data_IF_771245792990
#
_entry.id   IF_771245792990
#
_cell.length_a   1.000
_cell.length_b   1.000
_cell.length_c   1.000
_cell.angle_alpha   90.00
_cell.angle_beta   90.00
_cell.angle_gamma   90.00
#
_symmetry.space_group_name_H-M   'P 1'
#
loop_
_entity.id
_entity.type
_entity.pdbx_description
1 polymer ?
#
# COMPACT_ATOMS: atom_id res chain seq x y z
N UNK A 1 0.44 6.26 7.17
CA UNK A 1 -0.45 5.84 8.01
C UNK A 1 -1.06 4.77 7.07
N UNK A 2 -1.88 3.69 7.03
CA UNK A 2 -2.67 2.41 6.58
C UNK A 2 -3.45 2.36 6.03
N UNK A 3 -3.92 2.09 4.75
CA UNK A 3 -5.22 2.03 4.01
C UNK A 3 -6.61 1.07 4.33
N UNK A 4 -6.03 -0.05 5.83
CA UNK A 4 -7.18 -1.04 6.26
C UNK A 4 -8.05 0.12 6.59
N UNK A 5 -8.79 -0.95 7.49
CA UNK A 5 -10.34 -0.43 7.87
C UNK A 5 -11.01 0.91 7.26
N UNK A 6 -10.29 1.44 6.41
CA UNK A 6 -11.25 2.58 5.56
C UNK A 6 -12.77 2.19 5.58
N UNK A 7 -13.86 2.39 5.63
CA UNK A 7 -15.29 2.06 5.18
C UNK A 7 -15.29 2.55 3.57
N UNK A 8 -14.89 3.83 3.10
CA UNK A 8 -14.84 3.67 1.35
C UNK A 8 -13.83 4.64 1.08
N UNK A 9 -12.78 5.26 -0.03
CA UNK A 9 -12.21 5.94 -0.67
C UNK A 9 -12.27 7.31 -0.27
N UNK A 10 -13.86 7.25 -0.03
CA UNK A 10 -13.90 9.35 0.39
C UNK A 10 -13.79 9.52 2.07
N UNK A 11 -13.83 8.21 2.84
CA UNK A 11 -13.50 8.42 4.05
C UNK A 11 -11.96 8.48 4.73
N UNK A 12 -10.99 7.62 3.17
CA UNK A 12 -9.82 7.85 3.51
C UNK A 12 -9.17 8.64 2.81
N UNK A 13 -9.52 9.57 2.06
CA UNK A 13 -8.85 10.54 1.58
C UNK A 13 -9.29 11.60 2.27
N UNK A 14 -10.60 11.96 2.91
CA UNK A 14 -10.69 12.62 4.13
C UNK A 14 -9.72 12.57 5.75
N UNK A 15 -9.29 11.21 5.82
CA UNK A 15 -8.48 11.05 6.78
C UNK A 15 -7.13 11.48 6.33
N UNK A 16 -6.29 11.14 5.49
CA UNK A 16 -5.40 11.06 4.80
C UNK A 16 -4.88 12.88 4.81
N UNK A 17 -6.02 13.36 4.13
CA UNK A 17 -5.90 15.42 3.83
C UNK A 17 -5.41 16.04 5.86
N UNK A 18 -6.42 15.25 6.53
CA UNK A 18 -6.69 15.91 7.90
C UNK A 18 -5.36 15.26 8.27
N UNK A 19 -4.96 14.35 8.55
CA UNK A 19 -3.42 13.73 8.92
C UNK A 19 -2.78 14.74 8.67
N UNK A 20 -2.63 15.17 7.31
CA UNK A 20 -1.60 15.61 6.65
C UNK A 20 0.13 14.36 6.28
N UNK A 21 -0.55 13.14 6.05
CA UNK A 21 0.22 12.03 5.79
C UNK A 21 0.94 12.06 4.69
N UNK A 22 2.01 11.94 4.41
CA UNK A 22 3.25 11.67 3.21
C UNK A 22 3.69 10.35 2.98
N UNK A 23 3.33 9.57 3.46
CA UNK A 23 3.49 7.92 3.01
C UNK A 23 2.35 6.78 3.70
N UNK A 24 2.10 6.06 2.78
CA UNK A 24 0.92 5.41 3.11
C UNK A 24 0.94 4.08 2.80
N UNK A 25 1.07 3.01 4.00
CA UNK A 25 1.42 1.69 3.52
C UNK A 25 0.12 1.14 2.92
N UNK A 26 0.63 0.39 1.50
CA UNK A 26 -0.24 -0.82 1.04
C UNK A 26 0.21 -2.44 0.56
N UNK A 27 -0.63 -3.24 0.84
CA UNK A 27 -0.93 -4.31 1.09
C UNK A 27 -0.53 -4.75 -0.27
N UNK A 28 0.50 -5.99 -0.59
CA UNK A 28 0.48 -6.10 -2.26
C UNK A 28 -0.55 -7.01 -2.91
N UNK A 29 -1.15 -7.58 -1.71
CA UNK A 29 -2.57 -8.78 -2.64
C UNK A 29 -3.53 -7.72 -2.59
N UNK A 30 -3.60 -6.12 -2.20
CA UNK A 30 -4.50 -5.12 -3.17
C UNK A 30 -4.17 -5.04 -3.90
N UNK A 31 -3.28 -4.79 -4.69
CA UNK A 31 -2.45 -4.29 -5.59
C UNK A 31 -3.03 -5.30 -6.95
N UNK A 32 -3.24 -6.43 -6.92
CA UNK A 32 -3.29 -7.53 -7.92
C UNK A 32 -5.00 -7.78 -8.45
N UNK A 33 -5.69 -6.76 -7.83
CA UNK A 33 -7.36 -7.12 -8.36
C UNK A 33 -7.34 -6.35 -8.67
N UNK A 34 -8.23 -6.21 -10.37
CA UNK A 34 -8.32 -5.19 -11.67
C UNK A 34 -9.34 -4.50 -11.14
N UNK A 35 -9.82 -3.90 -9.67
CA UNK A 35 -10.81 -3.61 -8.81
C UNK A 35 -10.19 -2.12 -8.26
N UNK A 36 -8.82 -1.76 -8.19
CA UNK A 36 -8.23 -1.23 -7.57
C UNK A 36 -7.48 0.14 -8.00
N UNK A 37 -7.78 0.42 -9.11
CA UNK A 37 -7.48 1.96 -9.47
C UNK A 37 -7.25 2.92 -8.94
N UNK A 38 -8.42 3.11 -7.87
CA UNK A 38 -8.68 3.95 -7.31
C UNK A 38 -8.00 4.77 -5.93
N UNK A 39 -7.89 3.43 -5.51
CA UNK A 39 -6.61 3.75 -4.48
C UNK A 39 -5.45 4.21 -4.62
N UNK A 40 -4.56 3.75 -5.63
CA UNK A 40 -3.39 4.43 -6.00
C UNK A 40 -3.22 5.29 -6.81
N UNK A 41 -4.76 5.53 -7.57
CA UNK A 41 -5.33 7.02 -7.91
C UNK A 41 -5.14 7.89 -7.08
N UNK A 42 -6.00 7.98 -6.10
CA UNK A 42 -5.98 8.77 -5.15
C UNK A 42 -4.57 9.22 -4.52
N UNK A 43 -3.80 7.99 -3.92
CA UNK A 43 -2.84 8.18 -3.43
C UNK A 43 -1.83 9.19 -4.62
N UNK A 44 -1.41 8.79 -5.44
CA UNK A 44 -1.27 9.89 -6.66
C UNK A 44 -1.56 11.08 -6.83
N UNK A 45 -2.84 11.34 -6.74
CA UNK A 45 -3.61 12.63 -6.84
C UNK A 45 -3.45 13.45 -5.73
N UNK A 46 -3.27 12.62 -4.35
CA UNK A 46 -2.95 13.37 -3.24
C UNK A 46 -1.55 13.83 -3.00
N UNK A 47 -0.23 13.64 -3.89
CA UNK A 47 1.05 13.55 -3.32
C UNK A 47 1.72 12.67 -2.70
N UNK A 48 0.81 11.40 -2.42
CA UNK A 48 1.36 10.72 -0.93
C UNK A 48 1.71 9.36 -1.22
N UNK A 49 3.19 9.24 -0.73
CA UNK A 49 3.74 8.34 -1.21
C UNK A 49 3.46 6.75 -0.69
N UNK A 50 3.91 5.47 -1.85
CA UNK A 50 3.55 4.55 -1.17
C UNK A 50 4.64 3.57 -1.02
N UNK A 51 3.62 2.96 0.77
CA UNK A 51 4.96 2.07 0.82
C UNK A 51 3.99 0.55 1.28
N UNK A 52 4.39 -0.60 0.05
CA UNK A 52 4.41 -1.39 -0.26
C UNK A 52 4.39 -2.31 1.47
N UNK A 53 4.05 -3.67 1.43
CA UNK A 53 3.99 -4.11 2.78
C UNK A 53 4.09 -5.72 2.33
N UNK A 54 4.36 -6.39 3.20
CA UNK A 54 4.32 -8.07 2.80
C UNK A 54 3.11 -8.60 3.76
N UNK A 55 2.51 -8.17 4.22
CA UNK A 55 1.30 -8.49 5.20
C UNK A 55 0.96 -9.67 4.16
N UNK A 56 0.56 -10.86 5.15
CA UNK A 56 0.36 -12.03 5.28
C UNK A 56 1.76 -13.51 4.98
N UNK A 57 2.73 -12.63 4.15
CA UNK A 57 3.64 -14.02 4.38
C UNK A 57 3.77 -14.28 5.68
N UNK A 58 4.06 -15.78 5.47
CA UNK A 58 4.26 -16.73 6.77
C UNK A 58 6.10 -16.74 6.91
N UNK A 59 6.75 -16.55 6.08
CA UNK A 59 8.51 -16.85 5.81
C UNK A 59 9.06 -15.68 4.69
N UNK A 60 10.34 -15.94 5.12
CA UNK A 60 11.17 -14.82 4.34
C UNK A 60 11.46 -15.20 3.13
N UNK A 61 10.99 -16.24 2.33
CA UNK A 61 11.17 -16.35 0.88
C UNK A 61 9.75 -15.67 0.33
N UNK A 62 8.27 -15.79 0.61
CA UNK A 62 7.58 -15.45 0.45
C UNK A 62 7.63 -13.71 0.74
N UNK A 63 8.16 -13.24 1.75
CA UNK A 63 8.28 -12.16 1.97
C UNK A 63 9.52 -11.18 0.87
N UNK A 64 10.66 -11.93 0.70
CA UNK A 64 11.29 -11.21 -0.57
C UNK A 64 10.69 -11.49 -1.99
N UNK A 65 9.82 -12.60 -2.03
CA UNK A 65 8.92 -12.97 -3.49
C UNK A 65 7.74 -11.27 -3.48
N UNK A 66 7.20 -11.19 -2.60
CA UNK A 66 6.63 -10.28 -2.44
C UNK A 66 6.97 -8.52 -2.57
N UNK A 67 8.16 -8.27 -1.66
CA UNK A 67 8.94 -7.34 -1.93
C UNK A 67 9.51 -6.98 -3.11
N UNK A 68 9.90 -8.20 -4.25
CA UNK A 68 10.49 -7.75 -5.34
C UNK A 68 9.38 -7.66 -6.83
N UNK A 69 8.06 -8.29 -6.40
CA UNK A 69 6.73 -7.90 -6.85
C UNK A 69 6.57 -6.23 -6.96
N UNK A 70 6.40 -5.90 -5.82
CA UNK A 70 5.99 -4.49 -5.27
C UNK A 70 6.84 -3.15 -5.71
N UNK A 71 8.41 -3.84 -5.71
CA UNK A 71 9.48 -2.54 -6.77
C UNK A 71 9.32 -2.48 -8.42
N UNK A 72 8.98 -4.46 -9.00
CA UNK A 72 8.80 -3.99 -10.14
C UNK A 72 7.27 -3.27 -10.18
N UNK A 73 6.10 -3.34 -9.51
CA UNK A 73 4.70 -2.66 -9.71
C UNK A 73 4.40 -1.62 -9.22
N UNK A 74 5.13 -1.29 -8.66
CA UNK A 74 5.36 0.46 -7.86
C UNK A 74 6.62 1.42 -8.07
N UNK A 75 7.53 0.36 -8.58
CA UNK A 75 8.37 1.68 -8.78
C UNK A 75 9.19 2.34 -8.12
N UNK A 76 9.14 1.16 -6.30
CA UNK A 76 9.65 1.49 -4.69
C UNK A 76 11.06 1.23 -4.51
N UNK A 77 11.66 1.59 -3.97
CA UNK A 77 13.12 0.66 -3.31
C UNK A 77 12.37 0.36 -2.02
N UNK A 78 11.24 0.53 -1.09
CA UNK A 78 10.75 0.59 -0.10
C UNK A 78 10.02 -0.34 0.41
N UNK A 79 10.05 -1.31 1.42
CA UNK A 79 9.05 -2.40 1.72
C UNK A 79 8.92 -2.55 3.20
N UNK A 80 8.06 -2.29 4.00
CA UNK A 80 7.50 -2.92 5.46
C UNK A 80 7.52 -4.35 5.14
N UNK A 81 8.96 -4.84 6.05
CA UNK A 81 8.42 -6.21 6.33
C UNK A 81 7.77 -6.69 7.26
N UNK A 82 6.63 -7.54 6.56
CA UNK A 82 5.74 -8.08 8.14
C UNK A 82 5.63 -9.43 7.59
N UNK A 83 6.07 -10.27 8.73
CA UNK A 83 6.26 -11.76 8.55
C UNK A 83 5.19 -12.48 10.06
N UNK A 84 4.63 -13.26 9.44
CA UNK A 84 3.60 -13.98 10.64
C UNK A 84 3.72 -14.95 11.31
#
# INVERSE_FOLDING_TARGET
MGTGGAANLSVLEESLLASGTELTTVAMRRVDSAGKTGMLELLNRLGIALLPNTAGCRGAAEAVLTARLAREALGTEWVKLEVV
#
